data_IF_590392380987
#
_entry.id   IF_590392380987
#
_cell.length_a   1.000
_cell.length_b   1.000
_cell.length_c   1.000
_cell.angle_alpha   90.00
_cell.angle_beta   90.00
_cell.angle_gamma   90.00
#
_symmetry.space_group_name_H-M   'P 1'
#
loop_
_entity.id
_entity.type
_entity.pdbx_description
1 polymer ?
#
# COMPACT_ATOMS: atom_id res chain seq x y z
N UNK A 1 5.39 13.07 0.27
CA UNK A 1 7.03 12.29 -0.16
C UNK A 1 8.11 13.60 0.46
N UNK A 2 7.90 14.20 -0.11
CA UNK A 2 9.43 14.82 -0.04
C UNK A 2 9.40 15.50 1.57
N UNK A 3 8.08 16.19 2.14
CA UNK A 3 8.26 16.28 3.85
C UNK A 3 8.66 15.28 4.43
N UNK A 4 8.57 14.37 4.52
CA UNK A 4 9.26 13.09 4.82
C UNK A 4 10.47 13.40 4.73
N UNK A 5 11.18 13.82 4.37
CA UNK A 5 12.95 13.91 4.02
C UNK A 5 13.24 14.77 5.14
N UNK A 6 12.75 15.88 5.43
CA UNK A 6 13.79 16.99 6.63
C UNK A 6 13.72 15.99 7.32
N UNK A 7 13.11 14.97 8.52
CA UNK A 7 13.09 15.29 9.68
C UNK A 7 14.42 13.85 9.74
N UNK A 8 14.25 12.87 8.71
CA UNK A 8 15.37 11.81 8.23
C UNK A 8 16.66 12.15 7.95
N UNK A 9 16.58 13.14 7.17
CA UNK A 9 18.01 13.85 6.68
C UNK A 9 19.03 14.61 7.87
N UNK A 10 18.03 15.20 8.93
CA UNK A 10 18.46 16.15 9.86
C UNK A 10 19.12 14.65 10.77
N UNK A 11 18.42 13.80 10.89
CA UNK A 11 18.87 12.34 12.13
C UNK A 11 19.95 11.75 11.54
N UNK A 12 20.14 10.96 10.52
CA UNK A 12 20.79 10.90 9.69
C UNK A 12 22.44 11.37 9.03
N UNK A 13 22.43 12.87 9.05
CA UNK A 13 23.52 13.67 8.50
C UNK A 13 23.25 13.57 7.52
N UNK A 14 22.67 13.23 6.27
CA UNK A 14 22.92 12.71 5.03
C UNK A 14 22.39 13.84 4.27
N UNK A 15 22.76 14.09 3.04
CA UNK A 15 22.79 15.25 2.02
C UNK A 15 21.24 15.19 1.59
N UNK A 16 20.53 16.11 1.29
CA UNK A 16 19.09 16.50 0.65
C UNK A 16 18.75 15.13 -0.96
N UNK A 17 19.97 14.95 -1.21
CA UNK A 17 20.22 14.26 -2.33
C UNK A 17 19.70 12.64 -2.15
N UNK A 18 20.62 12.39 -1.19
CA UNK A 18 20.48 10.97 -0.40
C UNK A 18 19.82 10.47 0.18
N UNK A 19 19.17 12.13 1.08
CA UNK A 19 17.79 11.49 1.66
C UNK A 19 16.55 11.18 0.85
N UNK A 20 16.56 11.53 -0.32
CA UNK A 20 15.35 11.19 -1.66
C UNK A 20 15.98 10.00 -1.82
N UNK A 21 16.69 8.77 -1.43
CA UNK A 21 16.77 7.55 -1.99
C UNK A 21 15.58 6.45 -1.54
N UNK A 22 15.16 6.39 -0.12
CA UNK A 22 14.07 5.94 -0.38
C UNK A 22 12.81 5.99 -0.68
N UNK A 23 12.49 6.96 -1.14
CA UNK A 23 11.63 7.67 -2.40
C UNK A 23 11.90 7.12 -3.31
N UNK A 24 13.09 7.38 -4.21
CA UNK A 24 13.31 6.53 -5.25
C UNK A 24 13.43 4.92 -5.30
N UNK A 25 14.16 3.96 -4.04
CA UNK A 25 13.90 2.40 -3.78
C UNK A 25 12.43 2.26 -4.13
N UNK A 26 11.22 2.90 -3.20
CA UNK A 26 10.10 2.60 -3.02
C UNK A 26 9.55 3.47 -4.74
N UNK A 27 9.89 3.91 -5.24
CA UNK A 27 9.33 3.83 -7.35
C UNK A 27 9.37 2.63 -7.61
N UNK A 28 10.88 2.44 -7.75
CA UNK A 28 11.42 0.81 -8.12
C UNK A 28 11.04 -0.19 -7.90
N UNK A 29 10.98 -0.33 -6.53
CA UNK A 29 10.08 -1.55 -5.88
C UNK A 29 8.57 -1.13 -6.40
N UNK A 30 8.08 -0.56 -6.59
CA UNK A 30 6.76 -0.20 -7.03
C UNK A 30 6.76 -0.64 -8.47
N UNK A 31 7.20 -0.25 -9.76
CA UNK A 31 7.33 -0.41 -11.18
C UNK A 31 7.87 -1.90 -10.98
N UNK A 32 9.02 -2.13 -10.47
CA UNK A 32 9.10 -3.59 -10.49
C UNK A 32 8.33 -4.85 -10.40
N UNK A 33 7.61 -4.86 -9.27
CA UNK A 33 6.82 -5.26 -8.12
C UNK A 33 5.11 -5.51 -9.02
N UNK A 34 4.98 -4.40 -9.47
CA UNK A 34 3.89 -3.72 -10.46
C UNK A 34 3.22 -4.81 -11.79
N UNK A 35 4.56 -5.25 -12.69
CA UNK A 35 4.89 -6.13 -13.06
C UNK A 35 4.55 -7.85 -12.47
N UNK A 36 5.31 -7.90 -11.56
CA UNK A 36 5.29 -9.41 -11.30
C UNK A 36 4.18 -9.44 -10.52
N UNK A 37 3.85 -8.58 -9.48
CA UNK A 37 2.01 -8.73 -8.73
C UNK A 37 1.27 -8.52 -9.84
N UNK A 38 0.52 -7.89 -10.59
CA UNK A 38 0.09 -8.01 -11.91
C UNK A 38 -0.05 -9.66 -12.82
N UNK A 39 1.58 -10.11 -12.71
CA UNK A 39 1.04 -11.63 -13.50
C UNK A 39 0.86 -12.84 -12.22
N UNK A 40 1.13 -12.00 -11.00
CA UNK A 40 0.12 -13.27 -10.02
C UNK A 40 -1.14 -13.41 -9.58
N UNK A 41 -1.43 -12.01 -9.75
CA UNK A 41 -3.27 -11.57 -9.84
C UNK A 41 -4.02 -12.02 -10.85
N UNK A 42 -3.40 -11.69 -12.34
CA UNK A 42 -3.97 -12.75 -13.23
C UNK A 42 -4.57 -13.91 -13.02
N UNK A 43 -3.09 -14.76 -12.36
CA UNK A 43 -3.77 -16.63 -11.88
C UNK A 43 -3.97 -16.92 -10.71
N UNK A 44 -4.02 -15.93 -10.03
CA UNK A 44 -4.66 -16.18 -8.24
C UNK A 44 -5.73 -15.73 -8.19
N UNK A 45 -6.16 -14.52 -8.70
CA UNK A 45 -7.03 -13.27 -8.54
C UNK A 45 -6.61 -12.26 -7.50
N UNK A 46 -7.11 -11.28 -7.43
CA UNK A 46 -6.75 -10.04 -6.73
C UNK A 46 -6.78 -9.72 -5.29
N UNK A 47 -7.64 -10.77 -4.45
CA UNK A 47 -7.56 -10.88 -3.64
C UNK A 47 -6.38 -11.01 -2.39
N UNK A 48 -6.01 -12.15 -2.65
CA UNK A 48 -4.81 -12.73 -2.50
C UNK A 48 -3.54 -11.59 -1.98
N UNK A 49 -3.02 -11.43 -3.33
CA UNK A 49 -2.28 -10.28 -3.59
C UNK A 49 -2.39 -8.68 -2.66
N UNK A 50 -3.75 -7.96 -2.40
CA UNK A 50 -4.07 -6.85 -2.06
C UNK A 50 -3.77 -7.58 -0.52
N UNK A 51 -4.71 -8.68 -0.03
CA UNK A 51 -4.68 -8.89 1.67
C UNK A 51 -3.15 -8.74 1.92
N UNK A 52 -2.08 -9.33 1.17
CA UNK A 52 -0.34 -9.62 1.21
C UNK A 52 0.14 -8.05 1.14
N UNK A 53 -0.56 -7.28 0.27
CA UNK A 53 0.13 -6.30 0.34
C UNK A 53 0.02 -5.48 1.19
N UNK A 54 -1.56 -5.42 2.07
CA UNK A 54 -1.69 -4.51 3.34
C UNK A 54 -1.29 -4.74 4.21
N UNK A 55 -0.72 -5.80 4.58
CA UNK A 55 -0.20 -6.29 5.63
C UNK A 55 1.86 -6.38 5.33
N UNK A 56 1.62 -6.56 4.40
CA UNK A 56 3.56 -6.20 4.11
C UNK A 56 3.38 -4.34 4.31
N UNK A 57 2.49 -3.76 3.78
CA UNK A 57 2.61 -2.46 3.95
C UNK A 57 2.75 -1.77 5.50
N UNK A 58 1.86 -1.66 6.03
CA UNK A 58 1.96 -2.17 8.04
C UNK A 58 3.07 -2.70 8.31
N UNK A 59 3.67 -3.46 7.61
CA UNK A 59 4.97 -4.56 8.40
C UNK A 59 6.13 -3.53 8.15
N UNK A 60 6.13 -2.63 6.90
CA UNK A 60 6.78 -2.02 6.11
C UNK A 60 7.18 -0.90 7.52
N UNK A 61 6.11 -0.15 7.53
CA UNK A 61 6.30 1.20 8.30
C UNK A 61 6.66 0.63 9.78
N UNK A 62 6.00 -0.54 10.00
CA UNK A 62 6.64 -0.73 11.73
C UNK A 62 8.16 -1.07 11.99
N UNK A 63 8.97 -1.87 10.52
CA UNK A 63 10.15 -1.81 10.64
C UNK A 63 10.76 -0.47 10.00
N UNK A 64 10.18 0.15 9.53
CA UNK A 64 10.77 1.38 9.01
C UNK A 64 10.80 2.64 10.38
N UNK A 65 9.90 2.72 11.68
CA UNK A 65 10.19 3.25 12.78
C UNK A 65 10.93 2.65 13.89
N UNK A 66 11.43 1.24 13.22
CA UNK A 66 12.54 1.06 14.25
C UNK A 66 13.86 1.10 13.22
N UNK A 67 13.78 1.63 12.15
CA UNK A 67 15.21 1.81 11.27
C UNK A 67 16.39 2.85 12.17
N UNK A 68 17.51 2.03 12.18
CA UNK A 68 18.77 2.74 13.04
C UNK A 68 19.73 3.19 11.81
N UNK A 69 19.45 2.96 11.08
CA UNK A 69 20.39 3.16 9.50
C UNK A 69 19.83 3.51 8.18
N UNK A 70 19.99 4.27 8.09
CA UNK A 70 19.68 5.09 6.73
C UNK A 70 19.53 4.24 5.54
N UNK A 71 20.55 2.89 5.37
CA UNK A 71 20.19 1.75 4.57
C UNK A 71 18.78 0.64 4.64
N UNK A 72 18.86 0.17 6.07
CA UNK A 72 17.52 -0.17 6.30
C UNK A 72 16.70 0.45 6.23
N UNK A 73 16.87 1.73 6.37
CA UNK A 73 15.47 2.40 5.72
C UNK A 73 14.98 2.21 4.49
N UNK A 74 15.86 2.53 3.74
CA UNK A 74 16.09 2.75 2.15
C UNK A 74 15.24 1.07 1.70
N UNK A 75 15.98 0.51 1.93
CA UNK A 75 15.70 -1.06 1.76
C UNK A 75 14.29 -1.40 2.02
N UNK A 76 13.90 -1.07 3.08
CA UNK A 76 12.34 -1.32 4.06
C UNK A 76 11.30 -0.74 3.02
N UNK A 77 11.65 0.36 2.84
CA UNK A 77 10.67 1.36 1.70
C UNK A 77 10.48 1.00 0.03
N UNK A 78 12.11 0.19 -0.20
CA UNK A 78 12.43 -0.03 -1.79
C UNK A 78 11.11 -1.54 -1.81
N UNK A 79 12.28 -2.28 -0.55
CA UNK A 79 11.04 -3.88 -0.96
C UNK A 79 9.90 -3.94 -0.45
N UNK A 80 9.56 -3.95 1.26
CA UNK A 80 8.03 -3.75 1.86
C UNK A 80 7.41 -2.84 1.43
N UNK A 81 7.12 -1.82 1.90
CA UNK A 81 6.52 -0.30 0.94
C UNK A 81 6.25 -0.51 -0.32
N UNK A 82 7.23 -0.68 -0.86
CA UNK A 82 7.10 0.02 -2.73
C UNK A 82 7.00 -1.43 -3.58
N UNK A 83 7.83 -2.69 -3.06
CA UNK A 83 7.37 -3.61 -4.28
C UNK A 83 6.57 -4.55 -3.42
N UNK A 84 6.06 -4.67 -2.30
CA UNK A 84 5.22 -5.69 -2.05
C UNK A 84 3.59 -4.85 -1.34
N UNK A 85 4.04 -3.64 -0.95
CA UNK A 85 2.60 -2.59 -0.48
C UNK A 85 1.86 -2.45 -1.69
N UNK A 86 2.35 -1.45 -2.39
CA UNK A 86 2.14 -0.49 -2.91
C UNK A 86 1.95 -0.92 -4.54
N UNK A 87 2.59 -2.02 -4.72
CA UNK A 87 1.99 -2.79 -6.27
C UNK A 87 1.65 -3.59 -5.98
N UNK A 88 0.67 -4.28 -4.70
CA UNK A 88 0.06 -5.41 -5.16
C UNK A 88 -1.72 -4.84 -4.28
N UNK A 89 -1.65 -3.23 -3.93
CA UNK A 89 -2.44 -2.95 -3.25
C UNK A 89 -2.95 -2.07 -5.24
N UNK A 90 -2.30 -0.89 -5.74
CA UNK A 90 -2.82 -0.46 -7.04
C UNK A 90 -2.77 -1.12 -8.59
N UNK A 91 -2.05 -1.90 -8.30
CA UNK A 91 -1.65 -2.63 -10.15
C UNK A 91 -3.21 -3.41 -9.82
N UNK A 92 -3.39 -5.03 -9.40
CA UNK A 92 -4.65 -5.40 -9.06
C UNK A 92 -5.94 -4.51 -9.37
N UNK A 93 -5.91 -4.04 -8.09
CA UNK A 93 -7.06 -2.71 -8.22
C UNK A 93 -7.47 -2.41 -9.69
N UNK A 94 -6.43 -1.51 -10.00
CA UNK A 94 -7.12 -0.67 -11.24
C UNK A 94 -7.07 -1.65 -12.79
N UNK A 95 -7.22 -2.59 -12.35
CA UNK A 95 -7.41 -4.28 -13.30
C UNK A 95 -8.33 -4.49 -13.18
N UNK A 96 -8.51 -4.85 -12.04
CA UNK A 96 -10.38 -5.47 -11.77
C UNK A 96 -11.51 -4.14 -12.08
N UNK A 97 -11.03 -3.31 -11.35
CA UNK A 97 -12.36 -2.12 -12.17
C UNK A 97 -12.34 -2.27 -13.71
N UNK A 98 -11.30 -2.40 -14.59
CA UNK A 98 -11.06 -2.39 -15.69
C UNK A 98 -12.29 -3.54 -16.15
N UNK A 99 -12.13 -4.48 -15.40
CA UNK A 99 -13.17 -5.68 -16.07
C UNK A 99 -14.75 -5.09 -15.63
N UNK A 100 -15.22 -4.61 -14.66
CA UNK A 100 -16.14 -5.00 -13.82
C UNK A 100 -17.21 -3.62 -15.23
N UNK A 101 -16.49 -2.58 -15.29
CA UNK A 101 -17.12 -1.44 -16.25
C UNK A 101 -16.64 -1.58 -18.14
N UNK A 102 -17.05 -2.32 -18.81
CA UNK A 102 -16.44 -2.48 -20.15
C UNK A 102 -17.43 -1.23 -20.70
N UNK A 103 -18.15 -0.45 -20.42
CA UNK A 103 -18.59 0.53 -21.87
C UNK A 103 -18.14 1.87 -21.14
N UNK A 104 -17.82 2.20 -19.94
CA UNK A 104 -16.94 3.00 -19.12
C UNK A 104 -15.53 3.11 -18.57
N UNK A 105 -15.29 2.29 -18.79
CA UNK A 105 -13.73 1.70 -18.41
C UNK A 105 -13.02 2.76 -17.98
N UNK A 106 -12.48 3.98 -18.90
CA UNK A 106 -11.65 4.82 -18.73
C UNK A 106 -12.81 5.82 -17.29
N UNK A 107 -13.88 5.88 -17.30
CA UNK A 107 -14.04 6.91 -16.42
C UNK A 107 -14.11 6.45 -14.99
N UNK A 108 -14.35 4.98 -15.11
CA UNK A 108 -13.78 4.07 -13.77
C UNK A 108 -12.89 4.13 -13.27
N UNK A 109 -12.03 4.01 -14.03
CA UNK A 109 -10.06 3.97 -13.85
C UNK A 109 -9.98 5.76 -13.23
N UNK A 110 -10.07 6.53 -13.94
CA UNK A 110 -10.32 7.76 -13.59
C UNK A 110 -10.79 8.23 -12.60
N UNK A 111 -12.01 7.85 -11.67
CA UNK A 111 -12.15 8.19 -10.67
C UNK A 111 -11.07 7.12 -9.46
N UNK A 112 -10.66 6.15 -9.36
CA UNK A 112 -9.59 5.79 -9.26
C UNK A 112 -8.78 6.34 -8.82
N UNK A 113 -8.04 6.53 -10.21
CA UNK A 113 -6.61 7.10 -10.32
C UNK A 113 -6.72 9.11 -9.70
N UNK A 114 -7.80 9.36 -9.66
CA UNK A 114 -8.29 10.61 -8.86
C UNK A 114 -8.10 10.76 -7.34
N UNK A 115 -9.00 9.89 -6.99
CA UNK A 115 -8.67 9.26 -5.20
C UNK A 115 -7.02 9.23 -4.76
N UNK A 116 -6.39 8.93 -5.46
CA UNK A 116 -4.99 8.73 -5.43
C UNK A 116 -4.11 9.89 -5.37
N UNK A 117 -4.85 11.19 -6.12
CA UNK A 117 -4.47 12.40 -6.29
C UNK A 117 -5.08 13.14 -5.09
N UNK A 118 -6.11 13.01 -4.66
CA UNK A 118 -6.60 13.75 -3.60
C UNK A 118 -6.30 13.44 -2.34
N UNK A 119 -5.82 11.93 -1.77
CA UNK A 119 -5.26 11.45 -0.94
C UNK A 119 -3.70 11.89 -0.74
N UNK A 120 -2.66 12.18 -2.59
CA UNK A 120 -1.51 13.06 -1.87
C UNK A 120 -1.40 14.31 -2.45
N UNK A 121 -3.00 15.07 -1.91
CA UNK A 121 -3.10 16.61 -1.60
C UNK A 121 -3.21 16.56 0.11
N UNK A 122 -4.03 15.38 0.46
CA UNK A 122 -4.03 15.84 2.13
C UNK A 122 -3.12 14.95 3.47
N UNK A 123 -2.73 13.93 2.47
CA UNK A 123 -1.77 13.53 3.11
C UNK A 123 -0.32 13.93 3.63
N UNK A 124 0.10 14.96 2.76
CA UNK A 124 1.20 15.21 3.28
C UNK A 124 1.40 16.14 4.25
N UNK A 125 0.33 17.01 4.52
CA UNK A 125 0.58 18.39 5.56
C UNK A 125 -0.02 17.43 6.28
N UNK A 126 -0.81 16.41 6.49
CA UNK A 126 -1.43 15.84 7.85
C UNK A 126 0.08 15.13 8.29
N UNK A 127 0.94 14.44 7.68
CA UNK A 127 1.80 13.68 7.97
C UNK A 127 3.11 14.92 8.58
N UNK A 128 3.33 15.59 7.93
CA UNK A 128 4.00 16.81 7.99
C UNK A 128 4.01 17.30 9.84
N UNK A 129 2.30 17.91 10.23
CA UNK A 129 1.95 18.17 11.19
C UNK A 129 2.75 17.20 12.00
N UNK A 130 2.02 15.69 12.11
CA UNK A 130 2.53 14.71 13.00
C UNK A 130 3.89 14.61 13.52
N UNK A 131 4.94 14.82 12.10
CA UNK A 131 6.57 14.39 12.48
C UNK A 131 6.77 15.65 13.05
N UNK A 132 6.58 17.22 12.52
CA UNK A 132 6.65 18.39 13.72
C UNK A 132 6.32 18.24 15.15
N UNK A 133 4.51 17.29 15.26
CA UNK A 133 4.22 17.19 16.88
C UNK A 133 4.77 16.06 18.37
N UNK A 134 4.96 14.73 17.13
CA UNK A 134 5.22 13.51 17.79
C UNK A 134 6.57 12.89 17.42
N UNK A 135 7.17 13.41 16.47
CA UNK A 135 8.57 12.48 15.66
C UNK A 135 7.49 11.85 14.98
N UNK A 136 8.81 11.70 13.16
CA UNK A 136 8.62 10.58 12.34
C UNK A 136 8.28 9.07 13.04
N UNK A 137 9.04 8.24 13.86
CA UNK A 137 9.14 7.18 14.50
C UNK A 137 7.38 7.45 14.78
N UNK A 138 7.19 7.76 15.50
CA UNK A 138 5.93 7.28 16.20
C UNK A 138 4.51 7.94 15.10
N UNK A 139 4.73 8.61 13.97
CA UNK A 139 4.05 8.92 12.64
C UNK A 139 3.73 8.12 12.16
N UNK A 140 5.37 6.77 11.82
CA UNK A 140 5.17 5.47 11.22
C UNK A 140 4.67 4.51 11.94
N UNK A 141 4.87 4.60 13.25
CA UNK A 141 3.92 3.67 14.20
C UNK A 141 2.46 3.70 14.14
N UNK A 142 1.88 5.00 13.90
CA UNK A 142 0.58 5.34 13.39
C UNK A 142 0.27 5.07 12.30
N UNK A 143 0.50 4.84 10.94
CA UNK A 143 0.56 4.65 9.91
C UNK A 143 0.73 2.89 10.13
N UNK A 144 1.48 2.53 10.59
CA UNK A 144 1.11 0.99 10.57
C UNK A 144 0.53 0.52 11.02
N UNK A 145 -0.22 1.03 11.99
CA UNK A 145 -1.39 0.83 12.92
C UNK A 145 -2.68 1.06 12.15
N UNK A 146 -2.78 2.33 11.38
CA UNK A 146 -3.84 2.55 10.13
C UNK A 146 -4.04 1.61 9.35
N UNK A 147 -2.93 1.39 8.54
CA UNK A 147 -2.41 0.04 7.65
C UNK A 147 -3.04 -1.13 7.96
N UNK A 148 -2.77 -1.64 9.56
CA UNK A 148 -3.32 -3.11 10.23
C UNK A 148 -4.97 -2.90 10.29
N UNK A 149 -5.57 -2.04 10.97
CA UNK A 149 -7.08 -1.72 11.45
C UNK A 149 -7.87 -1.78 9.71
N UNK A 150 -7.46 -0.91 8.40
CA UNK A 150 -7.96 -1.01 7.68
C UNK A 150 -7.81 -2.08 6.75
N UNK A 151 -6.58 -2.93 7.00
CA UNK A 151 -6.59 -4.71 6.03
C UNK A 151 -7.79 -5.57 7.31
N UNK A 152 -7.62 -5.12 8.07
CA UNK A 152 -8.17 -6.68 9.04
C UNK A 152 -9.93 -5.64 8.86
N UNK A 153 -10.36 -5.02 8.26
CA UNK A 153 -11.90 -3.97 8.01
C UNK A 153 -12.01 -4.62 6.93
N UNK A 154 -11.01 -4.88 5.78
CA UNK A 154 -11.21 -5.28 4.70
C UNK A 154 -11.23 -6.53 4.62
N UNK A 155 -10.37 -7.53 4.91
CA UNK A 155 -10.09 -8.84 5.81
C UNK A 155 -11.21 -9.10 5.85
N UNK A 156 -12.38 -8.69 7.04
CA UNK A 156 -13.47 -9.09 7.60
C UNK A 156 -14.67 -8.89 6.52
N UNK A 157 -14.80 -7.79 5.84
CA UNK A 157 -15.18 -7.54 4.88
C UNK A 157 -15.83 -8.45 3.42
N UNK A 158 -14.54 -8.82 3.42
CA UNK A 158 -14.51 -10.21 2.20
C UNK A 158 -14.90 -11.20 2.83
N UNK A 159 -14.20 -12.01 3.90
CA UNK A 159 -14.49 -13.00 4.67
C UNK A 159 -16.29 -13.13 4.54
N UNK A 160 -16.86 -12.37 5.28
CA UNK A 160 -18.57 -12.15 5.05
C UNK A 160 -19.33 -12.21 3.97
N UNK A 161 -18.75 -11.61 2.55
CA UNK A 161 -19.13 -11.39 1.11
C UNK A 161 -18.75 -13.00 0.54
N UNK A 162 -17.79 -13.79 1.23
CA UNK A 162 -17.54 -14.66 0.42
C UNK A 162 -17.53 -16.25 1.25
N UNK A 163 -17.49 -15.80 2.40
CA UNK A 163 -17.73 -16.91 2.93
C UNK A 163 -19.49 -17.45 3.11
N UNK A 164 -20.32 -16.39 2.59
CA UNK A 164 -21.97 -16.71 2.82
C UNK A 164 -22.53 -17.44 2.13
N UNK A 165 -21.40 -17.49 0.55
CA UNK A 165 -22.16 -17.88 -0.73
C UNK A 165 -21.89 -19.59 -0.50
N UNK A 166 -21.19 -20.00 0.32
CA UNK A 166 -20.46 -21.31 -0.10
C UNK A 166 -21.30 -22.08 0.51
N UNK A 167 -22.45 -22.09 1.75
CA UNK A 167 -23.45 -22.84 1.77
C UNK A 167 -24.70 -23.57 0.95
N UNK A 168 -25.01 -22.53 0.29
CA UNK A 168 -26.49 -22.81 -0.43
C UNK A 168 -26.26 -23.78 -1.73
N UNK A 169 -24.88 -23.44 -2.58
CA UNK A 169 -24.94 -24.19 -3.75
C UNK A 169 -24.69 -25.73 -3.66
N UNK A 170 -24.70 -26.67 -2.19
CA UNK A 170 -24.65 -27.85 -2.41
C UNK A 170 -25.82 -28.69 -1.71
N UNK A 171 -27.09 -27.62 -1.77
CA UNK A 171 -28.34 -28.09 -1.05
C UNK A 171 -29.08 -28.87 -2.67
N UNK A 172 -28.69 -28.10 -3.97
CA UNK A 172 -29.58 -27.69 -4.91
C UNK A 172 -29.13 -29.08 -6.33
N UNK A 173 -28.51 -29.90 -5.81
CA UNK A 173 -27.80 -30.92 -6.75
C UNK A 173 -27.93 -32.06 -6.23
N UNK A 174 -28.54 -31.93 -4.86
CA UNK A 174 -28.81 -33.62 -4.47
C UNK A 174 -31.09 -34.27 -4.14
N UNK A 175 -31.33 -33.59 -5.53
CA UNK A 175 -32.56 -33.47 -5.63
C UNK A 175 -32.90 -33.55 -7.20
#
# INVERSE_FOLDING_TARGET
SIVVLIPVFQEFGVSRSVASIPYMSTMIGFGVGGILMGRISDRIGVMPPVLFGGVSMGAGFYIASLSTTFLQLSLVHGVLIGFFGMSTTFAPLVADISHWFNRRRGIAVAIVISGSYVAGAIWPPTIQHHFDTIGWRDTYLGLAWICFAAMTIFGFLLYQRFGGNGGDDVNESSE
#
